data_IF_458257745008
#
_entry.id   IF_458257745008
#
_cell.length_a   1.000
_cell.length_b   1.000
_cell.length_c   1.000
_cell.angle_alpha   90.00
_cell.angle_beta   90.00
_cell.angle_gamma   90.00
#
_symmetry.space_group_name_H-M   'P 1'
#
loop_
_entity.id
_entity.type
_entity.pdbx_description
1 polymer ?
#
# COMPACT_ATOMS: atom_id res chain seq x y z
N UNK A 1 -11.05 -12.09 13.03
CA UNK A 1 -11.16 -10.75 14.30
C UNK A 1 -10.16 -9.67 14.43
N UNK A 2 -11.26 -8.89 14.38
CA UNK A 2 -9.81 -7.33 15.03
C UNK A 2 -10.30 -7.00 16.89
N UNK A 3 -9.45 -6.29 17.36
CA UNK A 3 -9.26 -5.80 18.69
C UNK A 3 -9.28 -4.00 18.34
N UNK A 4 -10.18 -3.59 18.76
CA UNK A 4 -9.91 -2.04 19.03
C UNK A 4 -9.79 -1.53 20.98
N UNK A 5 -8.88 -0.28 21.05
CA UNK A 5 -8.81 0.42 21.73
C UNK A 5 -10.35 0.87 22.42
N UNK A 6 -10.65 0.86 23.64
CA UNK A 6 -11.68 1.40 23.87
C UNK A 6 -11.06 2.75 24.23
N UNK A 7 -12.27 3.96 25.09
CA UNK A 7 -11.70 5.08 25.55
C UNK A 7 -10.78 4.95 27.13
N UNK A 8 -10.68 4.17 27.28
CA UNK A 8 -10.02 3.94 28.86
C UNK A 8 -8.66 3.39 27.99
N UNK A 9 -8.62 2.19 26.92
CA UNK A 9 -7.06 1.60 26.70
C UNK A 9 -6.55 2.71 26.08
N UNK A 10 -7.38 3.83 25.25
CA UNK A 10 -6.68 4.98 24.94
C UNK A 10 -6.20 5.92 25.75
N UNK A 11 -6.72 6.05 26.77
CA UNK A 11 -6.53 6.90 28.27
C UNK A 11 -4.95 5.97 29.04
N UNK A 12 -5.29 5.19 28.82
CA UNK A 12 -4.52 4.33 29.53
C UNK A 12 -2.75 4.43 28.75
N UNK A 13 -2.74 4.55 27.62
CA UNK A 13 -1.60 4.75 26.41
C UNK A 13 -0.89 5.81 26.77
N UNK A 14 -1.51 6.99 27.30
CA UNK A 14 -1.49 8.58 27.29
C UNK A 14 -1.18 8.05 28.96
N UNK A 15 -1.74 7.75 29.83
CA UNK A 15 -1.35 8.26 31.54
C UNK A 15 -0.54 6.96 31.97
N UNK A 16 -0.53 5.84 31.43
CA UNK A 16 0.45 4.61 31.89
C UNK A 16 -0.13 4.36 33.35
N UNK A 17 -1.51 4.42 33.53
CA UNK A 17 -2.24 4.28 34.90
C UNK A 17 -2.32 3.29 35.40
N UNK A 18 -1.86 2.06 34.37
CA UNK A 18 -2.00 0.50 35.44
C UNK A 18 -0.79 0.11 35.15
N UNK A 19 -0.95 -1.23 35.92
CA UNK A 19 0.73 -1.90 36.03
C UNK A 19 0.64 -2.46 34.49
N UNK A 20 0.59 -2.61 33.48
CA UNK A 20 0.72 -3.45 32.21
C UNK A 20 1.97 -3.95 32.31
N UNK A 21 2.03 -5.06 31.95
CA UNK A 21 3.61 -5.69 31.28
C UNK A 21 3.84 -5.25 30.16
N UNK A 22 5.32 -5.20 29.90
CA UNK A 22 5.57 -4.84 28.46
C UNK A 22 4.89 -5.54 27.50
N UNK A 23 4.61 -6.94 27.41
CA UNK A 23 3.97 -7.69 26.45
C UNK A 23 2.46 -7.13 26.58
N UNK A 24 1.83 -6.30 27.59
CA UNK A 24 0.03 -6.12 27.78
C UNK A 24 0.13 -4.77 27.02
N UNK A 25 1.75 -4.23 27.17
CA UNK A 25 1.47 -2.59 26.69
C UNK A 25 1.90 -2.55 25.03
N UNK A 26 2.62 -3.73 25.00
CA UNK A 26 2.71 -3.71 23.24
C UNK A 26 1.58 -3.88 22.75
N UNK A 27 1.13 -5.66 23.22
CA UNK A 27 -0.61 -5.26 22.64
C UNK A 27 -1.37 -4.37 22.29
N UNK A 28 -1.45 -3.16 23.54
CA UNK A 28 -2.79 -2.50 23.58
C UNK A 28 -2.00 -1.50 22.62
N UNK A 29 -1.12 -0.95 22.48
CA UNK A 29 -0.67 -0.30 21.27
C UNK A 29 -0.81 -0.84 20.01
N UNK A 30 -0.38 -1.87 19.65
CA UNK A 30 -0.73 -2.65 18.18
C UNK A 30 -1.63 -2.77 18.01
N UNK A 31 -3.12 -2.76 18.57
CA UNK A 31 -4.55 -3.00 18.65
C UNK A 31 -5.20 -1.54 18.20
N UNK A 32 -4.56 -0.44 17.33
CA UNK A 32 -5.51 0.24 16.43
C UNK A 32 -6.72 0.69 15.47
N UNK A 33 -7.18 -1.01 15.44
CA UNK A 33 -8.05 -1.21 14.79
C UNK A 33 -7.86 -1.17 13.14
N UNK A 34 -6.66 -1.68 13.23
CA UNK A 34 -5.95 -1.46 11.62
C UNK A 34 -5.68 -2.70 11.25
N UNK A 35 -5.67 -3.33 12.10
CA UNK A 35 -4.84 -5.23 12.35
C UNK A 35 -5.86 -5.85 12.69
N UNK A 36 -5.75 -7.02 11.91
CA UNK A 36 -6.42 -8.63 12.32
C UNK A 36 -5.45 -9.49 13.36
N UNK A 37 -6.27 -9.75 14.21
CA UNK A 37 -5.35 -11.08 14.61
C UNK A 37 -4.37 -11.41 13.82
N UNK A 38 -4.41 -12.50 13.18
CA UNK A 38 -3.66 -12.91 12.15
C UNK A 38 -1.96 -11.80 12.18
N UNK A 39 -2.58 -10.84 11.55
CA UNK A 39 -1.52 -10.08 11.26
C UNK A 39 -1.12 -9.83 12.92
N UNK A 40 -1.28 -9.34 13.79
CA UNK A 40 -0.63 -9.52 15.11
C UNK A 40 0.09 -10.61 15.64
N UNK A 41 -0.28 -12.00 15.10
CA UNK A 41 0.28 -13.27 15.43
C UNK A 41 1.65 -13.07 14.51
N UNK A 42 1.72 -12.62 13.13
CA UNK A 42 3.23 -12.43 12.30
C UNK A 42 4.41 -11.05 13.28
N UNK A 43 3.39 -10.78 13.94
CA UNK A 43 4.27 -9.87 14.81
C UNK A 43 5.05 -9.90 16.25
N UNK A 44 4.39 -11.10 16.92
CA UNK A 44 4.60 -11.78 18.09
C UNK A 44 3.70 -13.27 18.49
N UNK A 45 5.03 -14.23 19.10
CA UNK A 45 4.38 -15.10 19.39
C UNK A 45 2.81 -15.09 19.95
N UNK A 46 1.87 -16.03 19.37
CA UNK A 46 0.65 -16.24 19.13
C UNK A 46 0.56 -17.10 21.24
N UNK A 47 1.50 -17.32 21.63
CA UNK A 47 1.53 -17.86 23.38
C UNK A 47 1.43 -16.30 24.40
N UNK A 48 2.08 -15.55 23.50
CA UNK A 48 2.33 -13.98 24.16
C UNK A 48 1.01 -13.23 23.95
N UNK A 49 0.87 -13.25 22.60
CA UNK A 49 -0.35 -12.65 22.67
C UNK A 49 -1.99 -12.84 22.98
N UNK A 50 -2.26 -13.81 22.93
CA UNK A 50 -3.30 -14.30 23.48
C UNK A 50 -4.01 -14.08 25.15
N UNK A 51 -2.57 -14.37 26.33
CA UNK A 51 -2.49 -14.07 27.59
C UNK A 51 -3.03 -12.52 27.26
N UNK A 52 -2.57 -11.78 26.54
CA UNK A 52 -1.86 -10.37 26.75
C UNK A 52 -3.61 -9.95 26.14
N UNK A 53 -4.37 -10.24 24.68
CA UNK A 53 -5.37 -9.89 24.54
C UNK A 53 -6.39 -10.22 25.13
N UNK A 54 -6.62 -10.76 26.15
CA UNK A 54 -7.45 -12.14 27.24
C UNK A 54 -7.53 -10.42 28.30
N UNK A 55 -6.67 -10.29 29.00
CA UNK A 55 -6.68 -9.58 30.46
C UNK A 55 -6.61 -8.03 29.67
N UNK A 56 -6.33 -7.81 28.74
CA UNK A 56 -6.53 -6.25 28.07
C UNK A 56 -8.36 -6.15 27.61
N UNK A 57 -9.17 -7.25 27.28
CA UNK A 57 -10.48 -7.59 26.99
C UNK A 57 -11.09 -7.18 28.65
N UNK A 58 -10.59 -8.10 29.39
CA UNK A 58 -11.39 -8.24 31.03
C UNK A 58 -10.95 -6.73 31.20
N UNK A 59 -10.03 -6.46 31.48
CA UNK A 59 -9.66 -4.94 31.92
C UNK A 59 -10.67 -3.69 30.99
N UNK A 60 -11.45 -4.26 30.10
CA UNK A 60 -11.89 -3.00 29.33
C UNK A 60 -11.28 -2.35 28.45
N UNK A 61 -10.20 -2.71 28.36
CA UNK A 61 -8.84 -1.59 27.92
C UNK A 61 -9.39 -2.12 26.16
N UNK A 62 -9.51 -3.09 25.30
CA UNK A 62 -9.97 -3.42 24.52
C UNK A 62 -11.32 -4.45 23.96
N UNK A 63 -11.43 -4.19 22.91
CA UNK A 63 -13.03 -4.66 22.68
C UNK A 63 -13.25 -5.41 21.46
N UNK A 64 -13.07 -6.49 21.35
CA UNK A 64 -13.26 -7.25 19.98
C UNK A 64 -14.22 -6.60 19.73
N UNK A 65 -13.82 -6.72 17.83
CA UNK A 65 -14.86 -6.47 16.61
C UNK A 65 -14.44 -7.53 15.76
N UNK A 66 -15.71 -7.88 15.89
CA UNK A 66 -15.67 -9.24 14.08
C UNK A 66 -16.54 -7.78 13.02
N UNK A 67 -15.27 -7.77 12.07
CA UNK A 67 -15.14 -6.89 11.00
C UNK A 67 -14.58 -8.36 10.10
N UNK A 68 -15.68 -8.24 8.98
CA UNK A 68 -15.16 -9.34 8.00
C UNK A 68 -13.88 -8.49 7.32
N UNK A 69 -12.90 -9.09 7.02
CA UNK A 69 -11.87 -9.13 6.32
C UNK A 69 -11.79 -8.39 4.45
N UNK A 70 -11.69 -7.55 4.96
CA UNK A 70 -11.89 -7.00 2.99
C UNK A 70 -11.09 -7.88 2.48
N UNK A 71 -11.77 -8.37 1.49
CA UNK A 71 -10.49 -9.44 0.35
C UNK A 71 -10.02 -8.69 0.20
N UNK A 72 -8.31 -8.94 0.15
CA UNK A 72 -7.72 -8.41 -0.52
C UNK A 72 -7.64 -8.89 -1.68
N UNK A 73 -8.23 -7.87 -3.09
CA UNK A 73 -8.63 -8.20 -4.33
C UNK A 73 -7.18 -8.94 -4.87
N UNK A 74 -7.35 -10.16 -5.33
CA UNK A 74 -6.33 -11.07 -6.08
C UNK A 74 -6.09 -10.06 -7.29
N UNK A 75 -4.76 -9.60 -7.74
CA UNK A 75 -5.08 -8.98 -9.28
C UNK A 75 -5.55 -9.97 -9.84
N UNK A 76 -6.66 -8.95 -10.66
CA UNK A 76 -7.48 -10.18 -11.68
C UNK A 76 -6.10 -10.38 -13.16
N UNK A 77 -5.73 -11.21 -13.34
CA UNK A 77 -4.60 -11.51 -14.49
C UNK A 77 -5.62 -10.76 -15.42
N UNK A 78 -4.60 -9.63 -15.68
CA UNK A 78 -5.31 -8.81 -17.14
C UNK A 78 -4.44 -10.22 -18.32
N UNK A 79 -5.00 -10.62 -19.18
CA UNK A 79 -4.31 -10.62 -20.07
C UNK A 79 -3.38 -9.72 -21.07
N UNK A 80 -2.64 -10.24 -21.87
CA UNK A 80 -1.81 -9.49 -22.41
C UNK A 80 -1.86 -8.27 -23.20
N UNK A 81 -2.85 -8.37 -23.92
CA UNK A 81 -3.79 -7.18 -24.56
C UNK A 81 -4.23 -6.34 -23.87
N UNK A 82 -5.29 -6.57 -23.01
CA UNK A 82 -5.84 -5.84 -21.61
C UNK A 82 -4.47 -4.92 -20.90
N UNK A 83 -3.37 -5.54 -20.30
CA UNK A 83 -2.26 -4.73 -20.00
C UNK A 83 -1.55 -4.00 -20.84
N UNK A 84 -1.07 -4.19 -22.13
CA UNK A 84 -0.74 -3.79 -23.09
C UNK A 84 -1.95 -2.21 -23.25
N UNK A 85 -2.97 -2.32 -23.84
CA UNK A 85 -3.88 -1.27 -23.70
C UNK A 85 -3.98 -0.13 -22.35
N UNK A 86 -3.65 -0.79 -20.98
CA UNK A 86 -3.87 -0.03 -20.00
C UNK A 86 -2.87 0.88 -19.81
N UNK A 87 -1.12 0.30 -20.50
CA UNK A 87 0.09 0.42 -20.22
C UNK A 87 0.02 2.09 -21.49
N UNK A 88 -0.40 1.87 -22.73
CA UNK A 88 -0.58 2.77 -23.70
C UNK A 88 -1.19 3.84 -23.08
N UNK A 89 -2.64 3.81 -22.76
CA UNK A 89 -2.94 4.93 -21.90
C UNK A 89 -3.01 6.06 -20.67
N UNK A 90 -1.88 5.05 -20.04
CA UNK A 90 -1.28 5.19 -18.71
C UNK A 90 -0.03 6.37 -19.35
N UNK A 91 0.35 5.39 -19.88
CA UNK A 91 1.91 5.93 -20.77
C UNK A 91 1.16 7.41 -21.59
N UNK A 92 0.33 7.45 -22.41
CA UNK A 92 -0.28 8.93 -23.27
C UNK A 92 -0.58 9.86 -22.42
N UNK A 93 -1.56 9.46 -20.95
CA UNK A 93 -2.30 10.27 -19.93
C UNK A 93 -0.93 11.51 -19.48
N UNK A 94 0.23 10.33 -19.61
CA UNK A 94 1.67 10.98 -18.51
C UNK A 94 2.77 11.70 -19.63
N UNK A 95 2.31 11.62 -20.82
CA UNK A 95 3.08 12.35 -21.69
C UNK A 95 2.95 14.16 -21.84
N UNK A 96 1.85 14.10 -21.05
CA UNK A 96 0.96 15.24 -21.57
C UNK A 96 1.57 16.36 -20.64
N UNK A 97 2.49 15.77 -19.30
CA UNK A 97 2.91 16.50 -18.54
C UNK A 97 4.75 17.00 -19.06
N UNK A 98 5.01 16.30 -19.72
CA UNK A 98 5.86 16.13 -20.64
C UNK A 98 6.35 18.04 -21.22
N UNK A 99 7.83 18.27 -20.68
CA UNK A 99 8.27 19.32 -21.96
C UNK A 99 7.99 18.84 -23.59
N UNK A 100 7.85 19.83 -24.47
CA UNK A 100 7.30 19.64 -26.12
C UNK A 100 8.01 18.70 -26.23
N UNK A 101 9.62 18.81 -26.20
CA UNK A 101 10.41 17.73 -26.86
C UNK A 101 10.36 16.14 -26.66
N UNK A 102 10.27 16.16 -25.54
CA UNK A 102 9.79 14.73 -24.67
C UNK A 102 8.63 14.40 -24.76
N UNK A 103 7.58 15.13 -24.73
CA UNK A 103 6.18 14.41 -25.44
C UNK A 103 6.27 13.90 -26.61
N UNK A 104 6.86 14.66 -27.83
CA UNK A 104 6.78 14.21 -29.02
C UNK A 104 7.35 12.86 -29.16
N UNK A 105 9.16 12.75 -28.47
CA UNK A 105 9.43 11.57 -28.53
C UNK A 105 8.81 10.31 -27.68
N UNK A 106 7.85 10.24 -26.39
CA UNK A 106 6.80 9.60 -25.83
C UNK A 106 5.72 8.91 -26.65
N UNK A 107 5.40 9.93 -27.60
CA UNK A 107 4.52 9.74 -28.14
C UNK A 107 4.83 8.68 -29.18
N UNK A 108 5.76 9.43 -30.07
CA UNK A 108 6.04 8.54 -30.58
C UNK A 108 6.98 6.94 -30.83
N UNK A 109 6.68 7.09 -29.93
CA UNK A 109 7.82 5.30 -28.96
C UNK A 109 6.63 4.56 -28.34
N UNK A 110 5.33 5.42 -28.46
CA UNK A 110 3.90 4.63 -28.06
C UNK A 110 3.70 4.31 -29.04
N UNK A 111 3.75 5.04 -30.10
CA UNK A 111 3.14 4.66 -31.61
C UNK A 111 3.40 3.12 -32.36
N UNK A 112 5.00 3.39 -31.92
CA UNK A 112 5.79 2.40 -32.77
C UNK A 112 5.75 0.83 -31.75
N UNK A 113 5.49 0.98 -30.48
CA UNK A 113 5.40 -0.64 -29.32
C UNK A 113 4.11 -0.99 -29.98
N UNK A 114 4.14 -2.16 -30.24
CA UNK A 114 3.36 -3.39 -30.46
C UNK A 114 2.99 -4.32 -29.31
N UNK A 115 3.75 -4.74 -28.73
CA UNK A 115 3.96 -5.17 -26.91
C UNK A 115 4.29 -4.38 -25.87
N UNK A 116 3.88 -5.30 -24.56
CA UNK A 116 4.75 -4.52 -23.10
C UNK A 116 5.55 -4.01 -23.13
N UNK A 117 6.86 -5.27 -24.20
CA UNK A 117 8.38 -4.81 -23.64
C UNK A 117 8.84 -3.52 -24.66
N UNK A 118 8.03 -3.26 -25.64
CA UNK A 118 8.64 -1.95 -26.41
C UNK A 118 8.42 -0.51 -25.79
N UNK A 119 6.89 -0.52 -24.37
CA UNK A 119 6.83 0.52 -23.69
C UNK A 119 7.63 0.48 -22.78
N UNK A 120 8.19 -0.10 -22.13
CA UNK A 120 9.53 -0.25 -21.37
C UNK A 120 10.34 0.84 -21.20
N UNK A 121 10.76 1.09 -22.55
CA UNK A 121 11.75 1.99 -22.80
C UNK A 121 11.01 3.47 -22.68
N UNK A 122 9.58 3.60 -23.06
CA UNK A 122 8.96 4.76 -23.14
C UNK A 122 8.73 4.85 -21.20
N UNK A 123 8.38 3.68 -20.66
CA UNK A 123 8.13 4.53 -18.97
C UNK A 123 9.65 4.86 -18.46
N UNK A 124 11.03 3.93 -18.72
CA UNK A 124 11.90 4.82 -18.79
C UNK A 124 12.28 6.13 -18.93
N UNK A 125 12.18 6.40 -20.02
CA UNK A 125 12.31 7.87 -20.56
C UNK A 125 11.01 8.81 -19.60
N UNK A 126 10.31 8.26 -19.48
CA UNK A 126 8.84 8.84 -18.81
C UNK A 126 9.86 9.61 -17.25
N UNK A 127 10.27 8.39 -16.85
CA UNK A 127 10.43 8.45 -15.43
C UNK A 127 11.94 9.73 -15.23
N UNK A 128 12.50 9.29 -16.51
CA UNK A 128 13.72 10.30 -16.41
C UNK A 128 13.67 11.60 -16.31
N UNK A 129 12.20 11.93 -17.17
CA UNK A 129 12.27 13.33 -17.75
C UNK A 129 11.18 13.74 -16.79
N UNK A 130 10.29 13.23 -15.99
CA UNK A 130 9.55 13.10 -14.66
C UNK A 130 9.92 13.76 -13.50
N UNK A 131 11.70 12.98 -13.36
CA UNK A 131 12.30 13.33 -12.57
C UNK A 131 13.33 14.82 -12.55
N UNK A 132 13.73 14.81 -13.77
CA UNK A 132 14.32 16.14 -13.99
C UNK A 132 13.27 17.27 -14.10
N UNK A 133 12.16 17.66 -14.62
CA UNK A 133 11.49 18.39 -14.96
C UNK A 133 10.21 18.60 -14.44
N UNK A 134 9.85 17.58 -13.46
CA UNK A 134 8.42 17.25 -13.03
C UNK A 134 8.14 17.58 -11.76
N UNK A 135 7.20 18.71 -11.29
CA UNK A 135 6.54 18.78 -10.09
C UNK A 135 5.97 17.58 -9.56
N UNK A 136 6.95 17.08 -8.23
CA UNK A 136 6.31 15.79 -7.99
C UNK A 136 4.76 15.83 -7.37
N UNK A 137 4.01 15.74 -7.75
CA UNK A 137 2.47 15.53 -7.67
C UNK A 137 2.39 14.34 -6.84
N UNK A 138 1.75 14.29 -5.82
CA UNK A 138 1.37 12.63 -5.30
C UNK A 138 0.64 11.89 -6.23
N UNK A 139 -0.18 12.09 -6.93
CA UNK A 139 -0.93 11.94 -8.39
C UNK A 139 0.14 11.40 -9.52
N UNK A 140 1.02 11.90 -9.75
CA UNK A 140 2.01 10.98 -10.61
C UNK A 140 3.21 10.08 -10.33
N UNK A 141 3.25 10.14 -8.92
CA UNK A 141 3.83 8.81 -8.14
C UNK A 141 3.13 7.76 -8.21
N UNK A 142 1.99 7.85 -7.87
CA UNK A 142 0.76 6.86 -7.93
C UNK A 142 0.30 6.23 -9.57
N UNK A 143 0.45 7.48 -10.64
CA UNK A 143 0.46 6.68 -11.90
C UNK A 143 1.93 5.97 -12.59
N UNK A 144 3.30 6.63 -11.54
CA UNK A 144 3.85 5.77 -12.01
C UNK A 144 4.71 4.69 -11.57
N UNK A 145 3.61 4.20 -10.03
CA UNK A 145 3.64 3.36 -9.63
C UNK A 145 3.19 2.24 -10.18
N UNK A 146 1.73 2.71 -10.69
CA UNK A 146 1.01 1.51 -11.19
C UNK A 146 1.44 1.29 -12.37
N UNK A 147 2.22 2.29 -13.36
CA UNK A 147 2.58 1.64 -14.75
C UNK A 147 3.84 0.67 -14.45
N UNK A 148 4.67 0.80 -13.05
CA UNK A 148 5.84 -0.02 -12.99
C UNK A 148 5.30 -1.27 -12.58
N UNK A 149 3.97 -1.58 -12.01
CA UNK A 149 3.38 -2.80 -11.69
C UNK A 149 3.10 -3.09 -12.80
N UNK A 150 2.23 -2.55 -14.13
CA UNK A 150 1.74 -3.41 -15.38
C UNK A 150 3.18 -3.91 -16.02
N UNK A 151 4.33 -3.20 -15.92
CA UNK A 151 5.42 -3.62 -16.45
C UNK A 151 6.08 -4.67 -15.94
N UNK A 152 5.68 -5.42 -14.75
CA UNK A 152 6.26 -6.27 -13.89
C UNK A 152 8.14 -6.08 -13.45
N UNK A 153 8.23 -4.81 -13.73
CA UNK A 153 9.81 -4.06 -13.12
C UNK A 153 9.89 -4.20 -11.43
N UNK A 154 10.64 -5.30 -11.04
CA UNK A 154 11.04 -5.42 -9.59
C UNK A 154 11.40 -4.02 -8.83
N UNK A 155 11.10 -4.03 -7.77
CA UNK A 155 11.92 -2.97 -6.90
C UNK A 155 13.53 -2.89 -7.36
N UNK A 156 14.14 -1.77 -7.61
CA UNK A 156 15.82 -1.77 -7.24
C UNK A 156 15.58 -1.41 -6.02
#
# INVERSE_FOLDING_TARGET
MMYLKSDAGRHEVQARSLALTPAQRQVLILCDGERYYEDLVEMMPAATLRPALEYLCEQGLLQPKDIARPVKEEPVPLDEASRFRAMVELATSMAVDLGFVARIQAQLAIEKAQNPQDLTGVVALLYRNLAEHGKKTPLLALRLNKLRQLAQMQPA
#
